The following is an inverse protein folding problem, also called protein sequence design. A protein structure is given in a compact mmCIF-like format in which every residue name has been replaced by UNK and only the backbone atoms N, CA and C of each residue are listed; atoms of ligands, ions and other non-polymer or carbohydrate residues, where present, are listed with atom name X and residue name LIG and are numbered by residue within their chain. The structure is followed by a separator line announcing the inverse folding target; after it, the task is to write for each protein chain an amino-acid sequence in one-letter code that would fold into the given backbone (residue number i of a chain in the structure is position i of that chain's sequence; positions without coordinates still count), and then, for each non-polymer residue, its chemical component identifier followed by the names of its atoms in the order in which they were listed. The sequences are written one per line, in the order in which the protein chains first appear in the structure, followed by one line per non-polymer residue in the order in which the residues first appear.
data_IF_048896696401
#
_entry.id   IF_048896696401
#
_cell.length_a   1.000
_cell.length_b   1.000
_cell.length_c   1.000
_cell.angle_alpha   90.00
_cell.angle_beta   90.00
_cell.angle_gamma   90.00
#
_symmetry.space_group_name_H-M   'P 1'
#
loop_
_entity.id
_entity.type
_entity.pdbx_description
1 polymer ?
#
# COMPACT_ATOMS: atom_id res chain seq x y z
N UNK A 1 -15.78 3.15 3.87
CA UNK A 1 -14.35 2.63 3.96
C UNK A 1 -14.95 1.12 2.99
N UNK A 2 -14.37 0.77 1.97
CA UNK A 2 -14.34 -0.58 1.41
C UNK A 2 -13.53 -1.83 1.86
N UNK A 3 -13.88 -2.53 2.31
CA UNK A 3 -13.62 -3.73 2.74
C UNK A 3 -12.20 -3.92 2.60
N UNK A 4 -11.96 -3.82 1.51
CA UNK A 4 -10.46 -4.29 0.45
C UNK A 4 -9.25 -3.14 1.40
N UNK A 5 -9.48 -1.61 1.53
CA UNK A 5 -8.67 -0.96 2.76
C UNK A 5 -8.39 -1.31 3.91
N UNK A 6 -9.08 -1.93 4.44
CA UNK A 6 -9.26 -2.96 6.06
C UNK A 6 -8.28 -3.95 5.68
N UNK A 7 -8.51 -4.73 4.76
CA UNK A 7 -7.75 -5.95 4.71
C UNK A 7 -6.01 -5.79 4.02
N UNK A 8 -6.24 -4.72 3.34
CA UNK A 8 -4.80 -3.90 3.57
C UNK A 8 -3.74 -3.42 3.89
N UNK A 9 -4.91 -2.40 5.00
CA UNK A 9 -4.29 -2.50 6.62
C UNK A 9 -3.94 -3.51 7.62
N UNK A 10 -4.54 -4.27 7.53
CA UNK A 10 -4.02 -5.21 8.61
C UNK A 10 -2.92 -5.89 7.71
N UNK A 11 -2.80 -6.00 6.69
CA UNK A 11 -1.26 -6.60 6.35
C UNK A 11 0.14 -6.00 6.78
N UNK A 12 -0.02 -4.40 6.40
CA UNK A 12 0.76 -3.70 7.40
C UNK A 12 0.96 -3.83 9.26
N UNK A 13 -0.14 -3.75 9.59
CA UNK A 13 0.15 -3.91 11.22
C UNK A 13 0.91 -4.72 11.91
N UNK A 14 1.08 -5.92 11.40
CA UNK A 14 1.95 -6.81 11.63
C UNK A 14 2.81 -7.67 10.62
N UNK A 15 3.24 -6.81 10.32
CA UNK A 15 5.06 -7.24 8.99
C UNK A 15 5.70 -8.37 9.28
N UNK A 16 5.94 -9.06 8.55
CA UNK A 16 6.80 -10.59 8.44
C UNK A 16 8.74 -9.21 8.67
N UNK A 17 8.82 -8.49 8.31
CA UNK A 17 9.37 -7.59 8.55
C UNK A 17 9.45 -5.78 8.73
N UNK A 18 9.70 -5.27 9.59
CA UNK A 18 9.60 -4.11 9.95
C UNK A 18 10.05 -3.10 8.60
N UNK A 19 9.12 -2.07 8.57
CA UNK A 19 9.85 -1.02 6.95
C UNK A 19 11.08 -0.31 7.67
N UNK A 20 12.56 -0.27 6.77
CA UNK A 20 13.54 0.53 7.18
C UNK A 20 13.96 0.76 5.85
N UNK A 21 13.63 2.15 5.82
CA UNK A 21 13.81 3.59 4.42
C UNK A 21 15.30 3.04 4.07
N UNK A 22 16.25 2.99 5.10
CA UNK A 22 17.85 2.38 5.14
C UNK A 22 17.97 1.46 3.79
N UNK A 23 17.62 0.31 4.12
CA UNK A 23 17.50 -1.22 3.58
C UNK A 23 15.99 -1.48 2.28
N UNK A 24 15.09 -0.80 2.62
CA UNK A 24 14.22 -1.09 1.29
C UNK A 24 13.38 -0.22 0.72
N UNK A 25 13.01 0.43 -0.01
CA UNK A 25 11.94 1.12 -0.80
C UNK A 25 10.22 1.14 0.41
N UNK A 26 9.94 1.87 0.30
CA UNK A 26 8.39 1.62 0.76
C UNK A 26 6.97 1.57 -0.05
N UNK A 27 7.69 1.52 -1.23
CA UNK A 27 7.38 0.72 -2.58
C UNK A 27 7.46 -0.38 -2.28
N UNK A 28 8.45 -1.13 -2.07
CA UNK A 28 9.37 -2.44 -1.96
C UNK A 28 8.86 -3.12 -0.76
N UNK A 29 8.78 -2.47 -0.12
CA UNK A 29 8.40 -3.10 1.51
C UNK A 29 6.52 -3.29 1.65
N UNK A 30 5.69 -2.11 0.61
CA UNK A 30 4.58 -2.34 0.83
C UNK A 30 4.21 -4.04 0.09
N UNK A 31 4.60 -3.86 -1.33
CA UNK A 31 4.55 -4.61 -1.95
C UNK A 31 4.64 -6.46 -1.34
N UNK A 32 5.85 -6.66 -0.78
CA UNK A 32 6.59 -7.52 -0.05
C UNK A 32 4.64 -8.31 1.23
N UNK A 33 4.58 -7.04 1.67
CA UNK A 33 4.16 -7.08 3.32
C UNK A 33 2.51 -7.58 2.45
N UNK A 34 1.79 -6.87 1.44
CA UNK A 34 0.75 -7.51 0.57
C UNK A 34 0.98 -9.02 -0.07
N UNK A 35 1.68 -9.15 -0.24
CA UNK A 35 2.20 -10.61 -1.58
C UNK A 35 2.38 -11.84 0.14
N UNK A 36 2.77 -11.61 1.25
CA UNK A 36 3.11 -12.07 2.37
C UNK A 36 1.73 -12.43 2.64
N UNK A 37 0.77 -11.56 2.57
CA UNK A 37 -0.84 -11.65 2.79
C UNK A 37 -1.61 -12.63 1.88
N UNK A 38 -1.15 -13.05 0.75
CA UNK A 38 -1.74 -13.28 -0.46
C UNK A 38 -2.32 -12.89 -1.13
N UNK A 39 -2.34 -11.56 -1.42
CA UNK A 39 -2.39 -10.78 -2.24
C UNK A 39 -1.90 -10.47 -3.49
N UNK A 40 -2.49 -11.11 -4.87
CA UNK A 40 -1.69 -11.04 -6.01
C UNK A 40 -1.69 -9.72 -6.62
N UNK A 41 0.06 -9.34 -6.29
CA UNK A 41 0.34 -8.01 -6.45
C UNK A 41 1.26 -8.10 -8.14
N UNK A 42 0.73 -7.25 -8.96
CA UNK A 42 1.22 -6.62 -10.14
C UNK A 42 1.75 -5.19 -10.16
N UNK A 43 2.95 -5.31 -11.04
CA UNK A 43 3.65 -3.98 -11.72
C UNK A 43 2.42 -2.66 -12.75
N UNK A 44 2.40 -1.96 -12.17
CA UNK A 44 1.89 -0.60 -13.14
C UNK A 44 2.39 -0.12 -13.67
N UNK A 45 1.80 0.61 -14.58
CA UNK A 45 2.42 1.60 -15.76
C UNK A 45 2.15 3.37 -15.10
N UNK A 46 0.66 3.38 -14.74
CA UNK A 46 0.72 4.55 -13.87
C UNK A 46 0.23 5.20 -12.37
N UNK A 47 1.16 3.43 -12.16
CA UNK A 47 0.81 3.62 -10.49
C UNK A 47 1.95 3.08 -10.09
N UNK A 48 2.28 2.71 -8.76
CA UNK A 48 3.51 2.14 -8.19
C UNK A 48 3.15 0.65 -8.73
N UNK A 49 2.32 -0.10 -7.94
CA UNK A 49 1.79 -1.34 -8.27
C UNK A 49 0.21 -1.16 -7.99
N UNK A 50 -0.65 -2.66 -8.65
CA UNK A 50 -1.57 -2.55 -8.40
C UNK A 50 -2.05 -4.47 -7.63
N UNK A 51 -2.96 -4.35 -6.72
CA UNK A 51 -3.92 -5.55 -6.56
C UNK A 51 -5.22 -6.29 -7.53
N UNK A 52 -4.34 -7.52 -7.87
CA UNK A 52 -5.58 -8.08 -8.91
C UNK A 52 -6.51 -9.16 -7.46
N UNK A 53 -7.99 -8.70 -7.96
CA UNK A 53 -9.32 -9.39 -7.03
C UNK A 53 -9.86 -9.59 -8.37
N UNK A 54 -10.05 -11.31 -7.80
CA UNK A 54 -10.71 -11.66 -9.55
C UNK A 54 -10.79 -10.30 -10.87
N UNK A 55 -11.49 -10.03 -11.49
CA UNK A 55 -11.89 -9.50 -12.33
C UNK A 55 -11.00 -7.82 -12.38
N UNK A 56 -11.41 -7.23 -11.26
CA UNK A 56 -10.70 -5.96 -10.82
C UNK A 56 -9.32 -5.64 -10.75
N UNK A 57 -8.86 -4.80 -10.96
CA UNK A 57 -7.59 -4.62 -10.55
C UNK A 57 -7.56 -2.84 -9.95
N UNK A 58 -6.52 -2.54 -8.39
CA UNK A 58 -6.79 -1.50 -7.74
C UNK A 58 -5.41 -0.84 -7.52
N UNK A 59 -5.36 0.51 -8.13
CA UNK A 59 -4.03 0.86 -8.46
C UNK A 59 -3.54 1.87 -7.77
N UNK A 60 -2.47 1.70 -6.68
CA UNK A 60 -1.98 2.01 -5.76
C UNK A 60 -0.29 2.74 -5.91
N UNK A 61 -0.30 3.87 -5.40
CA UNK A 61 0.85 5.20 -5.22
C UNK A 61 1.34 4.65 -3.85
N UNK A 62 2.69 4.91 -3.79
CA UNK A 62 3.02 4.97 -2.14
C UNK A 62 3.77 6.73 -1.79
N UNK A 63 3.95 6.83 -0.68
CA UNK A 63 3.62 7.76 -0.27
C UNK A 63 5.22 7.73 1.28
N UNK A 64 5.62 8.62 1.49
CA UNK A 64 6.00 8.70 3.06
C UNK A 64 5.12 10.04 4.10
N UNK A 65 4.39 11.06 3.28
CA UNK A 65 3.55 11.47 3.82
C UNK A 65 2.15 12.04 3.12
N UNK A 66 1.39 11.92 4.07
CA UNK A 66 -0.41 12.55 3.68
C UNK A 66 -0.67 13.90 3.55
N UNK A 67 0.54 14.61 2.59
CA UNK A 67 0.20 15.79 2.57
C UNK A 67 0.52 15.78 0.95
N UNK A 68 -0.69 16.63 0.49
CA UNK A 68 -0.92 16.95 -1.17
C UNK A 68 -0.93 15.96 -2.09
N UNK A 69 -1.52 14.95 -1.55
CA UNK A 69 -1.57 13.58 -2.68
C UNK A 69 -2.92 13.96 -3.44
N UNK A 70 -2.45 13.23 -4.88
CA UNK A 70 -3.16 13.51 -6.14
C UNK A 70 -4.83 12.50 -5.66
N UNK A 71 -5.44 12.85 -5.30
CA UNK A 71 -7.00 12.44 -4.97
C UNK A 71 -7.33 11.22 -6.19
N UNK A 72 -6.72 11.43 -7.45
CA UNK A 72 -7.60 10.38 -8.76
C UNK A 72 -7.01 9.40 -8.03
N UNK A 73 -5.87 9.00 -7.10
CA UNK A 73 -5.34 7.81 -6.68
C UNK A 73 -5.17 7.08 -5.59
N UNK A 74 -5.49 6.12 -5.72
CA UNK A 74 -5.38 5.28 -4.19
C UNK A 74 -3.90 5.43 -3.64
N UNK A 75 -3.64 5.94 -2.04
CA UNK A 75 -2.29 5.84 -1.91
C UNK A 75 -2.35 4.61 -0.43
N UNK A 76 -0.75 4.05 -0.52
CA UNK A 76 -0.80 3.74 0.91
C UNK A 76 0.82 4.29 1.49
N UNK A 77 0.22 4.93 2.46
CA UNK A 77 0.66 6.11 3.07
C UNK A 77 1.87 5.56 4.03
N UNK A 78 2.92 5.84 4.49
CA UNK A 78 3.57 5.43 5.78
C UNK A 78 3.29 6.76 6.79
N UNK A 79 2.77 6.22 8.09
CA UNK A 79 3.02 6.62 9.10
C UNK A 79 3.70 6.55 10.10
N UNK A 80 4.68 7.87 10.24
CA UNK A 80 5.80 7.80 10.88
C UNK A 80 5.77 7.81 12.58
N UNK A 81 4.58 7.96 12.80
CA UNK A 81 4.24 8.37 14.27
C UNK A 81 3.49 7.06 14.84
N UNK A 82 2.91 6.60 14.01
CA UNK A 82 2.49 5.05 14.22
C UNK A 82 3.04 3.54 13.98
N UNK A 83 4.24 4.13 13.32
CA UNK A 83 5.05 3.10 12.03
C UNK A 83 4.41 1.84 11.62
N UNK A 84 3.78 2.49 11.04
CA UNK A 84 2.80 1.78 10.27
C UNK A 84 2.53 2.36 8.73
N UNK A 85 1.53 1.32 8.01
CA UNK A 85 0.85 1.92 6.56
C UNK A 85 -0.05 2.03 6.53
N UNK A 86 -0.75 3.39 6.26
CA UNK A 86 -2.47 2.98 6.01
C UNK A 86 -3.05 3.48 4.52
N UNK A 87 -4.16 3.04 3.96
CA UNK A 87 -4.22 3.08 2.83
C UNK A 87 -5.38 4.00 2.55
N UNK A 88 -5.23 4.74 1.93
CA UNK A 88 -6.20 6.32 1.21
C UNK A 88 -6.83 5.85 0.05
N UNK A 89 -8.08 5.70 -0.06
CA UNK A 89 -9.36 5.64 -1.19
C UNK A 89 -9.00 6.45 -1.95
N UNK A 90 -9.10 6.85 -3.24
CA UNK A 90 -9.06 7.62 -4.28
C UNK A 90 -10.47 8.49 -4.11
N UNK A 91 -10.91 9.08 -4.34
CA UNK A 91 -12.31 10.25 -4.47
C UNK A 91 -12.70 9.94 -5.55
#
# INVERSE_FOLDING_TARGET
MSEIYQVIEEAFKRPMVSYEPSRQSLKAWVMFCLRDKGFKVVYAQNADFAIERKAEKFYFKVADTSENLDKQFNWVVWDSNLKTAIAIPAE
#
